data_IF_509735813024
#
_entry.id   IF_509735813024
#
_cell.length_a   1.000
_cell.length_b   1.000
_cell.length_c   1.000
_cell.angle_alpha   90.00
_cell.angle_beta   90.00
_cell.angle_gamma   90.00
#
_symmetry.space_group_name_H-M   'P 1'
#
loop_
_entity.id
_entity.type
_entity.pdbx_description
1 polymer ?
#
# COMPACT_ATOMS: atom_id res chain seq x y z
N UNK A 1 -15.10 -3.25 -1.95
CA UNK A 1 -14.89 -1.82 -2.58
C UNK A 1 -15.26 -1.03 -2.05
N UNK A 2 -14.67 -0.16 -1.09
CA UNK A 2 -15.47 0.70 -0.23
C UNK A 2 -16.11 2.11 -1.41
N UNK A 3 -16.68 2.79 -0.73
CA UNK A 3 -17.10 4.00 -1.80
C UNK A 3 -16.57 5.09 -2.00
N UNK A 4 -15.63 5.06 -1.23
CA UNK A 4 -14.70 6.45 -0.79
C UNK A 4 -13.94 6.37 -2.05
N UNK A 5 -13.19 5.01 -2.27
CA UNK A 5 -12.60 4.75 -3.67
C UNK A 5 -12.86 5.30 -4.90
N UNK A 6 -11.93 6.20 -5.41
CA UNK A 6 -12.60 7.03 -6.31
C UNK A 6 -11.99 5.96 -8.07
N UNK A 7 -12.73 6.41 -8.50
CA UNK A 7 -12.37 5.86 -10.30
C UNK A 7 -12.50 6.64 -11.36
N UNK A 8 -11.28 6.48 -11.47
CA UNK A 8 -11.07 7.79 -12.60
C UNK A 8 -10.22 6.78 -14.14
N UNK A 9 -10.60 7.28 -15.38
CA UNK A 9 -9.88 7.14 -16.62
C UNK A 9 -8.44 7.82 -16.22
N UNK A 10 -7.43 7.05 -17.29
CA UNK A 10 -6.78 7.14 -17.47
C UNK A 10 -6.23 8.56 -17.73
N UNK A 11 -7.18 9.47 -18.88
CA UNK A 11 -6.96 10.71 -18.91
C UNK A 11 -7.22 11.61 -18.14
N UNK A 12 -7.96 11.62 -17.61
CA UNK A 12 -8.01 12.54 -15.37
C UNK A 12 -7.01 12.31 -14.99
N UNK A 13 -6.29 11.22 -15.39
CA UNK A 13 -4.84 11.43 -14.25
C UNK A 13 -3.99 12.03 -14.97
N UNK A 14 -3.45 11.94 -16.69
CA UNK A 14 -2.43 12.61 -17.53
C UNK A 14 -3.31 14.62 -17.29
N UNK A 15 -4.31 14.52 -16.99
CA UNK A 15 -4.96 16.11 -16.99
C UNK A 15 -4.80 16.74 -16.30
N UNK A 16 -4.42 15.66 -15.16
CA UNK A 16 -4.97 16.25 -13.46
C UNK A 16 -3.56 16.07 -12.34
N UNK A 17 -2.51 15.63 -13.01
CA UNK A 17 -1.45 14.99 -12.38
C UNK A 17 -1.63 15.12 -11.01
N UNK A 18 -0.52 16.80 -10.92
CA UNK A 18 -0.55 17.31 -9.67
C UNK A 18 -1.82 17.61 -8.48
N UNK A 19 -3.02 17.39 -8.77
CA UNK A 19 -3.84 17.46 -8.40
C UNK A 19 -4.25 16.52 -7.91
N UNK A 20 -4.02 15.30 -8.78
CA UNK A 20 -4.73 13.40 -8.34
C UNK A 20 -2.93 13.76 -6.82
N UNK A 21 -1.97 13.80 -7.21
CA UNK A 21 -1.38 13.56 -6.24
C UNK A 21 -1.67 14.14 -4.91
N UNK A 22 -1.80 15.51 -4.70
CA UNK A 22 -2.30 16.39 -3.57
C UNK A 22 -3.29 15.28 -2.56
N UNK A 23 -4.26 15.27 -4.09
CA UNK A 23 -6.04 14.43 -3.23
C UNK A 23 -5.23 13.37 -2.22
N UNK A 24 -4.55 12.05 -2.80
CA UNK A 24 -3.68 11.07 -3.06
C UNK A 24 -3.47 11.59 -0.98
N UNK A 25 -3.02 12.33 -1.22
CA UNK A 25 -1.60 12.59 -0.06
C UNK A 25 -2.88 13.20 1.09
N UNK A 26 -3.55 13.84 0.64
CA UNK A 26 -4.56 14.44 1.69
C UNK A 26 -5.55 13.58 2.56
N UNK A 27 -6.51 12.60 1.33
CA UNK A 27 -7.72 11.94 1.69
C UNK A 27 -6.78 10.55 1.74
N UNK A 28 -5.21 10.18 1.78
CA UNK A 28 -4.73 8.94 2.04
C UNK A 28 -6.11 7.56 1.46
N UNK A 29 -6.98 8.22 0.34
CA UNK A 29 -7.58 7.03 0.07
C UNK A 29 -7.21 6.92 -1.66
N UNK A 30 -6.79 5.13 -1.98
CA UNK A 30 -6.33 5.06 -3.28
C UNK A 30 -7.72 5.55 -4.11
N UNK A 31 -6.80 5.70 -5.31
CA UNK A 31 -7.44 5.57 -6.78
C UNK A 31 -7.27 4.57 -7.81
N UNK A 32 -8.15 4.25 -8.42
CA UNK A 32 -8.55 2.89 -9.23
C UNK A 32 -8.05 4.10 -11.14
N UNK A 33 -7.50 3.44 -11.55
CA UNK A 33 -7.50 3.88 -12.92
C UNK A 33 -7.72 3.61 -14.03
N UNK A 34 -8.58 3.20 -14.52
CA UNK A 34 -9.22 2.70 -15.76
C UNK A 34 -8.74 2.86 -17.25
N UNK A 35 -8.23 2.30 -18.22
CA UNK A 35 -7.96 2.39 -19.60
C UNK A 35 -9.22 1.50 -20.57
N UNK A 36 -9.39 1.71 -21.59
CA UNK A 36 -10.64 1.32 -22.45
C UNK A 36 -11.34 0.77 -21.45
N UNK A 37 -12.28 1.26 -20.54
CA UNK A 37 -13.39 0.69 -19.49
C UNK A 37 -12.97 -0.58 -18.53
N UNK A 38 -11.31 -0.36 -18.31
CA UNK A 38 -11.25 -1.70 -17.45
C UNK A 38 -9.90 -1.42 -16.53
N UNK A 39 -10.01 -1.42 -15.39
CA UNK A 39 -9.37 -1.11 -14.26
C UNK A 39 -7.75 -1.82 -14.75
N UNK A 40 -6.94 -0.63 -14.57
CA UNK A 40 -5.73 -0.92 -14.76
C UNK A 40 -4.70 -0.73 -14.06
N UNK A 41 -4.87 0.42 -13.01
CA UNK A 41 -3.90 0.60 -12.09
C UNK A 41 -4.57 1.10 -10.55
N UNK A 42 -3.90 0.41 -9.55
CA UNK A 42 -4.39 1.28 -8.62
C UNK A 42 -3.28 1.94 -7.83
N UNK A 43 -3.75 3.90 -7.37
CA UNK A 43 -2.53 4.54 -7.32
C UNK A 43 -2.45 4.59 -5.67
N UNK A 44 -1.87 5.29 -4.79
CA UNK A 44 -2.50 5.81 -3.84
C UNK A 44 -1.00 6.42 -3.26
N UNK A 45 -1.00 7.11 -2.12
CA UNK A 45 -0.21 8.09 -1.53
C UNK A 45 1.03 6.90 -0.85
N UNK A 46 1.93 7.35 -1.06
CA UNK A 46 2.75 6.71 -0.32
C UNK A 46 3.00 5.92 1.15
N UNK A 47 2.66 7.05 2.23
CA UNK A 47 2.58 7.05 3.99
C UNK A 47 1.13 5.81 3.78
N UNK A 48 0.16 5.66 3.09
CA UNK A 48 -0.48 4.72 3.13
C UNK A 48 0.12 3.31 2.88
N UNK A 49 0.59 3.25 1.51
CA UNK A 49 1.08 2.14 0.70
C UNK A 49 1.92 1.57 2.20
N UNK A 50 2.69 2.46 2.83
CA UNK A 50 3.56 1.90 3.37
C UNK A 50 3.49 1.18 4.86
N UNK A 51 2.20 1.43 5.50
CA UNK A 51 1.27 1.04 6.17
C UNK A 51 0.89 -0.12 5.88
N UNK A 52 0.19 0.09 5.00
CA UNK A 52 -0.36 -1.16 4.59
C UNK A 52 0.35 -2.37 4.52
N UNK A 53 1.60 -2.49 3.85
CA UNK A 53 2.64 -3.45 3.83
C UNK A 53 3.11 -3.88 4.88
N UNK A 54 3.97 -2.66 6.11
CA UNK A 54 3.46 -3.23 7.35
C UNK A 54 2.30 -3.98 8.26
N UNK A 55 1.45 -3.59 7.89
CA UNK A 55 0.39 -4.38 8.19
C UNK A 55 -0.19 -5.89 7.99
N UNK A 56 0.36 -5.70 6.07
CA UNK A 56 0.40 -7.38 5.79
C UNK A 56 1.62 -8.19 6.51
N UNK A 57 2.66 -7.38 6.52
CA UNK A 57 3.78 -8.37 6.84
C UNK A 57 3.48 -9.02 8.48
N UNK A 58 2.80 -7.90 9.51
CA UNK A 58 2.48 -8.50 10.74
C UNK A 58 1.49 -9.58 10.28
N UNK A 59 0.72 -9.38 9.46
CA UNK A 59 -0.18 -10.58 9.88
C UNK A 59 -0.18 -11.71 9.24
N UNK A 60 0.79 -11.45 8.02
CA UNK A 60 1.67 -12.81 7.90
C UNK A 60 2.52 -13.48 8.64
N UNK A 61 3.21 -12.64 9.48
CA UNK A 61 4.15 -13.35 10.57
C UNK A 61 2.96 -14.03 11.60
N UNK A 62 2.22 -13.66 11.66
CA UNK A 62 1.15 -14.16 12.68
C UNK A 62 0.04 -15.04 12.39
N UNK A 63 0.02 -15.27 11.28
CA UNK A 63 -0.65 -16.27 10.77
C UNK A 63 0.28 -17.61 10.37
N UNK A 64 1.58 -17.33 10.29
CA UNK A 64 2.69 -18.24 10.34
C UNK A 64 3.10 -18.81 11.82
N UNK A 65 2.60 -17.46 12.88
CA UNK A 65 3.23 -17.26 13.79
C UNK A 65 3.05 -18.15 14.86
N UNK A 66 2.42 -19.04 15.36
CA UNK A 66 2.26 -19.70 16.66
C UNK A 66 3.82 -20.45 16.70
N UNK A 67 3.52 -21.04 15.66
CA UNK A 67 4.78 -22.26 15.82
C UNK A 67 6.08 -21.55 15.66
N UNK A 68 6.29 -20.20 14.37
CA UNK A 68 7.35 -19.72 15.01
C UNK A 68 7.80 -18.83 16.02
N UNK A 69 7.17 -18.80 16.86
CA UNK A 69 7.19 -17.23 17.45
C UNK A 69 7.81 -18.94 18.28
N UNK A 70 7.76 -19.74 18.78
CA UNK A 70 8.33 -21.00 19.65
C UNK A 70 10.13 -21.60 19.58
N UNK A 71 10.04 -21.29 18.57
CA UNK A 71 11.55 -21.66 18.12
C UNK A 71 12.50 -19.93 17.69
N UNK A 72 11.88 -19.05 18.37
CA UNK A 72 12.72 -17.67 18.79
C UNK A 72 12.62 -16.57 17.48
N UNK A 73 11.72 -16.90 16.28
CA UNK A 73 11.69 -16.50 15.60
C UNK A 73 11.10 -15.05 15.51
N UNK A 74 11.15 -14.82 16.60
CA UNK A 74 10.16 -13.24 17.04
C UNK A 74 11.22 -12.12 16.37
N UNK A 75 13.12 -11.95 16.42
CA UNK A 75 13.76 -11.23 15.78
C UNK A 75 13.65 -11.38 14.09
N UNK A 76 13.38 -12.29 13.50
CA UNK A 76 12.95 -12.55 12.24
C UNK A 76 11.57 -11.80 12.02
N UNK A 77 11.11 -11.72 12.85
CA UNK A 77 9.33 -10.70 12.58
C UNK A 77 10.35 -9.00 12.88
N UNK A 78 10.86 -8.85 13.16
CA UNK A 78 11.20 -7.61 13.55
C UNK A 78 12.09 -6.72 12.02
N UNK A 79 13.11 -8.36 12.08
CA UNK A 79 13.53 -7.75 10.78
C UNK A 79 12.77 -7.69 9.39
N UNK A 80 11.88 -8.31 9.26
CA UNK A 80 10.87 -8.73 8.06
C UNK A 80 10.17 -6.59 7.78
N UNK A 81 9.65 -6.71 8.83
CA UNK A 81 9.06 -5.27 9.26
C UNK A 81 10.01 -4.00 8.59
N UNK A 82 11.01 -4.07 9.36
CA UNK A 82 12.17 -2.99 8.80
C UNK A 82 12.68 -3.19 7.55
N UNK A 83 12.63 -3.77 7.11
CA UNK A 83 13.29 -4.23 6.12
C UNK A 83 12.32 -3.98 5.14
N UNK A 84 11.33 -3.93 5.11
CA UNK A 84 10.22 -3.47 4.15
C UNK A 84 9.96 -1.83 4.77
N UNK A 85 9.98 -1.15 5.60
CA UNK A 85 10.43 0.12 5.84
C UNK A 85 11.59 0.68 5.60
N UNK A 86 12.48 -0.25 5.11
CA UNK A 86 13.48 0.56 4.69
C UNK A 86 14.05 0.30 3.31
N UNK A 87 12.78 -0.46 2.67
CA UNK A 87 12.88 -0.68 1.11
C UNK A 87 11.80 0.76 0.67
N UNK A 88 10.96 1.04 1.25
CA UNK A 88 10.17 1.84 1.03
C UNK A 88 10.66 3.53 0.99
N UNK A 89 11.48 3.60 2.36
CA UNK A 89 12.28 4.66 2.78
C UNK A 89 13.48 5.28 1.45
N UNK A 90 13.93 3.87 1.34
CA UNK A 90 15.25 4.04 0.25
C UNK A 90 14.61 4.45 -1.05
N UNK A 91 13.36 4.70 -1.62
CA UNK A 91 13.45 5.19 -2.77
C UNK A 91 13.43 6.75 -3.14
#
# INVERSE_FOLDING_TARGET
MKYSTQIKPISYLKAHAADVVRELAEQRQPMVITQNGEAKLVIQDVKTYEETQETLALLKILALGSRQIEVGKVQAAGDVVARLRKRAQGR
#
